data_IF_015037781445
#
_entry.id   IF_015037781445
#
_cell.length_a   1.000
_cell.length_b   1.000
_cell.length_c   1.000
_cell.angle_alpha   90.00
_cell.angle_beta   90.00
_cell.angle_gamma   90.00
#
_symmetry.space_group_name_H-M   'P 1'
#
loop_
_entity.id
_entity.type
_entity.pdbx_description
1 polymer ?
#
# COMPACT_ATOMS: atom_id res chain seq x y z
N UNK A 1 14.03 -22.03 0.35
CA UNK A 1 14.13 -22.80 -0.81
C UNK A 1 13.05 -23.91 -0.17
N UNK A 2 12.01 -24.95 -0.81
CA UNK A 2 11.56 -25.56 -0.23
C UNK A 2 12.35 -26.96 0.09
N UNK A 3 12.54 -27.24 1.37
CA UNK A 3 13.39 -28.77 1.19
C UNK A 3 13.30 -29.86 0.58
N UNK A 4 12.35 -30.48 -0.47
CA UNK A 4 12.22 -31.85 -0.75
C UNK A 4 11.72 -30.78 -2.31
N UNK A 5 11.86 -31.86 -3.54
CA UNK A 5 11.78 -31.60 -4.86
C UNK A 5 10.00 -31.63 -4.63
N UNK A 6 9.64 -32.76 -4.57
CA UNK A 6 8.25 -32.93 -4.60
C UNK A 6 7.35 -31.60 -4.35
N UNK A 7 7.58 -30.80 -3.23
CA UNK A 7 7.26 -29.64 -2.87
C UNK A 7 7.44 -28.29 -4.12
N UNK A 8 8.71 -28.70 -3.79
CA UNK A 8 9.28 -27.42 -5.06
C UNK A 8 8.27 -27.72 -6.23
N UNK A 9 7.97 -28.62 -6.83
CA UNK A 9 6.89 -28.67 -8.19
C UNK A 9 5.51 -28.70 -8.14
N UNK A 10 5.08 -29.04 -6.77
CA UNK A 10 3.64 -28.48 -6.36
C UNK A 10 3.32 -27.41 -6.55
N UNK A 11 4.77 -26.42 -5.86
CA UNK A 11 4.56 -25.14 -5.59
C UNK A 11 4.71 -24.28 -7.03
N UNK A 12 5.40 -24.66 -7.77
CA UNK A 12 5.69 -23.89 -9.52
C UNK A 12 4.45 -24.94 -10.25
N UNK A 13 3.65 -25.64 -10.16
CA UNK A 13 2.77 -26.11 -10.70
C UNK A 13 1.28 -25.31 -10.34
N UNK A 14 1.28 -24.69 -10.08
CA UNK A 14 0.20 -23.58 -9.47
C UNK A 14 0.65 -22.18 -10.51
N UNK A 15 1.66 -22.53 -11.47
CA UNK A 15 1.73 -20.85 -12.25
C UNK A 15 1.25 -20.62 -13.29
N UNK A 16 0.53 -21.58 -14.05
CA UNK A 16 0.25 -21.78 -15.38
C UNK A 16 -1.54 -21.44 -14.94
N UNK A 17 -2.34 -21.11 -15.87
CA UNK A 17 -3.53 -20.89 -16.14
C UNK A 17 -4.13 -20.36 -17.30
N UNK A 18 -5.44 -21.12 -17.24
CA UNK A 18 -6.31 -21.05 -18.94
C UNK A 18 -5.42 -21.10 -20.24
N UNK A 19 -4.59 -22.37 -20.17
CA UNK A 19 -3.58 -22.37 -21.35
C UNK A 19 -2.60 -21.35 -21.44
N UNK A 20 -2.28 -20.45 -20.60
CA UNK A 20 -0.97 -19.91 -20.46
C UNK A 20 0.17 -19.92 -19.53
N UNK A 21 1.42 -20.12 -20.35
CA UNK A 21 2.58 -20.62 -19.47
C UNK A 21 2.64 -19.65 -18.45
N UNK A 22 3.27 -20.11 -17.10
CA UNK A 22 3.48 -19.53 -16.00
C UNK A 22 5.07 -19.73 -16.10
N UNK A 23 5.65 -18.00 -15.53
CA UNK A 23 6.69 -18.01 -15.14
C UNK A 23 7.31 -17.91 -13.22
N UNK A 24 8.12 -19.09 -12.79
CA UNK A 24 8.31 -18.76 -11.58
C UNK A 24 10.01 -18.67 -11.19
N UNK A 25 9.84 -17.56 -10.62
CA UNK A 25 11.44 -17.13 -9.90
C UNK A 25 11.77 -17.89 -8.72
N UNK A 26 12.33 -18.24 -8.40
CA UNK A 26 12.83 -18.89 -7.41
C UNK A 26 14.41 -18.19 -6.71
N UNK A 27 14.06 -17.44 -5.33
CA UNK A 27 15.78 -16.97 -4.57
C UNK A 27 16.38 -17.73 -4.23
N UNK A 28 17.47 -18.01 -4.06
CA UNK A 28 18.67 -19.24 -3.31
C UNK A 28 18.94 -18.21 -2.82
N UNK A 29 20.33 -18.71 -1.22
CA UNK A 29 20.74 -18.33 -0.18
C UNK A 29 22.21 -19.59 -0.63
N UNK A 30 22.36 -18.78 -0.03
CA UNK A 30 24.29 -19.93 -0.11
C UNK A 30 24.06 -20.99 0.70
N UNK A 31 23.01 -20.61 1.80
CA UNK A 31 22.87 -21.84 3.07
C UNK A 31 21.36 -22.88 2.26
N UNK A 32 21.14 -22.22 1.52
CA UNK A 32 19.87 -23.10 0.38
C UNK A 32 20.24 -23.99 -0.23
N UNK A 33 21.91 -23.70 -0.77
CA UNK A 33 22.38 -24.11 -1.68
C UNK A 33 22.32 -25.82 -1.74
N UNK A 34 22.46 -26.71 -0.96
CA UNK A 34 22.52 -27.74 -1.02
C UNK A 34 20.45 -28.69 -1.48
N UNK A 35 19.69 -27.92 -1.02
CA UNK A 35 18.47 -28.31 -1.25
C UNK A 35 18.09 -27.90 -2.13
N UNK A 36 18.69 -26.79 -3.25
CA UNK A 36 18.88 -26.05 -4.50
C UNK A 36 19.13 -27.17 -5.76
N UNK A 37 20.76 -28.21 -5.07
CA UNK A 37 21.21 -29.46 -5.97
C UNK A 37 20.70 -30.04 -5.89
N UNK A 38 20.24 -30.51 -4.92
CA UNK A 38 18.81 -31.89 -4.65
C UNK A 38 17.35 -31.83 -5.83
N UNK A 39 17.28 -30.21 -5.54
CA UNK A 39 16.17 -30.36 -6.54
C UNK A 39 16.61 -30.25 -8.33
N UNK A 40 17.38 -29.76 -8.51
CA UNK A 40 18.31 -30.01 -9.57
C UNK A 40 18.66 -31.18 -9.65
N UNK A 41 18.96 -31.95 -9.12
CA UNK A 41 19.38 -33.38 -9.18
C UNK A 41 17.98 -33.88 -9.70
N UNK A 42 17.06 -33.64 -9.09
CA UNK A 42 15.90 -34.44 -8.89
C UNK A 42 14.90 -34.31 -10.24
N UNK A 43 15.15 -32.97 -10.82
CA UNK A 43 14.38 -32.14 -12.12
C UNK A 43 15.22 -32.66 -13.65
N UNK A 44 16.88 -33.70 -13.39
CA UNK A 44 17.06 -33.65 -14.82
C UNK A 44 16.83 -35.10 -14.67
N UNK A 45 17.18 -35.99 -13.77
CA UNK A 45 16.86 -37.56 -14.05
C UNK A 45 18.40 -37.83 -14.56
N UNK A 46 18.60 -39.04 -14.46
CA UNK A 46 19.72 -39.58 -14.72
C UNK A 46 20.29 -39.91 -16.01
N UNK A 47 19.28 -39.11 -16.85
CA UNK A 47 19.50 -39.54 -18.46
C UNK A 47 20.08 -38.39 -19.23
N UNK A 48 20.96 -37.48 -19.17
CA UNK A 48 21.39 -36.34 -19.02
C UNK A 48 22.52 -36.00 -18.77
N UNK A 49 23.48 -36.78 -18.46
CA UNK A 49 24.87 -36.78 -17.81
C UNK A 49 26.08 -36.00 -18.85
N UNK A 50 25.54 -35.97 -20.08
CA UNK A 50 26.46 -35.59 -21.37
C UNK A 50 25.78 -34.56 -22.01
N UNK A 51 24.49 -33.75 -21.69
CA UNK A 51 23.87 -32.66 -22.41
C UNK A 51 23.68 -31.43 -21.43
N UNK A 52 25.13 -30.61 -21.05
CA UNK A 52 24.63 -29.55 -20.48
C UNK A 52 23.89 -28.41 -20.84
N UNK A 53 22.77 -28.75 -21.70
CA UNK A 53 22.24 -27.89 -22.86
C UNK A 53 20.46 -28.13 -22.18
N UNK A 54 20.08 -28.65 -21.09
CA UNK A 54 19.32 -28.33 -20.41
C UNK A 54 18.47 -27.88 -19.36
N UNK A 55 19.27 -27.16 -18.54
CA UNK A 55 19.19 -26.21 -17.61
C UNK A 55 17.70 -25.79 -17.73
N UNK A 56 16.81 -26.51 -16.90
CA UNK A 56 15.34 -26.18 -16.36
C UNK A 56 15.18 -24.95 -15.47
N UNK A 57 16.22 -24.67 -14.99
CA UNK A 57 16.24 -23.46 -13.98
C UNK A 57 17.20 -22.83 -14.40
N UNK A 58 17.11 -21.57 -15.52
CA UNK A 58 17.96 -20.80 -15.64
C UNK A 58 17.98 -19.53 -14.86
N UNK A 59 19.24 -18.67 -14.98
CA UNK A 59 19.62 -17.74 -14.29
C UNK A 59 18.60 -16.50 -14.74
N UNK A 60 17.79 -15.76 -13.71
CA UNK A 60 16.93 -14.64 -14.30
C UNK A 60 17.64 -13.65 -15.06
N UNK A 61 17.22 -13.57 -15.94
CA UNK A 61 18.18 -12.61 -16.58
C UNK A 61 17.93 -11.14 -16.40
N UNK A 62 16.59 -10.44 -15.89
CA UNK A 62 16.25 -9.36 -15.67
C UNK A 62 16.45 -8.65 -14.57
N UNK A 63 17.04 -10.10 -13.20
CA UNK A 63 17.33 -9.11 -11.83
C UNK A 63 19.41 -9.14 -12.18
N UNK A 64 19.49 -7.87 -12.28
CA UNK A 64 21.36 -7.94 -12.49
C UNK A 64 21.62 -7.34 -10.49
N UNK A 65 22.87 -7.78 -10.50
CA UNK A 65 23.28 -7.79 -8.73
C UNK A 65 23.11 -6.11 -8.64
N UNK A 66 23.44 -5.45 -9.72
CA UNK A 66 23.40 -3.64 -9.67
C UNK A 66 21.97 -3.00 -9.38
N UNK A 67 21.07 -3.81 -9.95
CA UNK A 67 19.94 -2.99 -9.85
C UNK A 67 19.11 -3.56 -8.25
N UNK A 68 19.50 -4.57 -7.56
CA UNK A 68 19.42 -5.29 -6.12
C UNK A 68 20.12 -4.14 -5.43
N UNK A 69 21.64 -4.19 -5.40
CA UNK A 69 22.09 -3.24 -4.52
C UNK A 69 21.52 -1.84 -4.49
N UNK A 70 21.20 -1.54 -5.26
CA UNK A 70 20.41 -0.14 -4.98
C UNK A 70 19.35 0.35 -4.26
N UNK A 71 18.78 -1.05 -4.19
CA UNK A 71 17.64 -1.24 -3.49
C UNK A 71 17.72 -1.74 -1.84
N UNK A 72 18.97 -1.80 -1.96
CA UNK A 72 19.57 -2.89 -0.34
C UNK A 72 18.99 -2.21 0.99
N UNK A 73 19.59 -0.76 0.79
CA UNK A 73 19.69 0.24 2.12
C UNK A 73 18.29 0.32 2.35
N UNK A 74 16.94 0.30 1.23
CA UNK A 74 15.83 0.10 1.56
C UNK A 74 15.00 -0.76 2.02
N UNK A 75 15.88 -1.78 1.91
CA UNK A 75 15.19 -3.34 2.23
C UNK A 75 15.59 -3.18 3.95
N UNK A 76 16.92 -2.97 4.27
CA UNK A 76 17.40 -2.64 5.53
C UNK A 76 16.74 -2.09 6.42
N UNK A 77 16.40 -0.79 5.67
CA UNK A 77 15.58 -0.03 6.95
C UNK A 77 14.59 -0.63 6.98
N UNK A 78 13.59 -0.75 6.23
CA UNK A 78 12.34 -1.94 6.50
C UNK A 78 12.66 -3.14 7.42
N UNK A 79 13.82 -3.45 7.24
CA UNK A 79 13.79 -5.29 7.89
C UNK A 79 14.45 -4.30 9.75
N UNK A 80 14.95 -3.44 9.73
CA UNK A 80 15.11 -2.86 11.07
C UNK A 80 13.92 -2.69 12.07
N UNK A 81 13.11 -2.25 10.93
CA UNK A 81 11.48 -2.01 11.59
C UNK A 81 11.05 -3.30 11.94
N UNK A 82 11.34 -4.17 11.77
CA UNK A 82 10.72 -5.79 12.07
C UNK A 82 11.73 -6.39 13.17
N UNK A 83 11.38 -5.85 14.41
CA UNK A 83 11.56 -6.42 15.43
C UNK A 83 10.66 -7.69 15.97
N UNK A 84 11.47 -8.34 16.65
CA UNK A 84 10.85 -9.79 17.39
C UNK A 84 9.29 -9.22 18.56
N UNK A 85 9.60 -7.99 18.51
CA UNK A 85 8.34 -6.92 19.52
C UNK A 85 7.28 -7.34 18.31
N UNK A 86 7.76 -6.68 17.14
CA UNK A 86 6.36 -6.35 16.33
C UNK A 86 6.31 -7.96 15.86
N UNK A 87 6.69 -8.82 15.59
CA UNK A 87 5.96 -10.42 14.95
C UNK A 87 5.73 -10.68 16.40
N UNK A 88 6.04 -10.37 17.40
CA UNK A 88 4.98 -11.37 18.54
C UNK A 88 3.59 -10.51 18.68
N UNK A 89 3.32 -9.18 18.36
CA UNK A 89 2.37 -8.55 18.51
C UNK A 89 1.71 -8.91 17.20
N UNK A 90 2.26 -9.09 16.01
CA UNK A 90 1.66 -9.62 14.91
C UNK A 90 0.79 -10.78 14.97
N UNK A 91 1.56 -11.85 15.46
CA UNK A 91 1.33 -13.31 15.76
C UNK A 91 -0.21 -13.21 16.83
N UNK A 92 -0.06 -12.45 17.61
CA UNK A 92 -1.26 -11.98 18.60
C UNK A 92 -2.50 -11.52 18.13
N UNK A 93 -2.15 -10.52 16.91
CA UNK A 93 -3.09 -10.11 16.64
C UNK A 93 -3.86 -11.06 15.44
N UNK A 94 -3.22 -11.52 14.53
CA UNK A 94 -3.69 -13.36 13.39
C UNK A 94 -4.27 -14.03 14.25
N UNK A 95 -3.78 -14.29 15.86
CA UNK A 95 -4.33 -15.73 16.59
C UNK A 95 -5.53 -14.87 17.14
N UNK A 96 -5.54 -13.55 18.03
CA UNK A 96 -6.97 -13.06 17.98
C UNK A 96 -8.26 -13.04 16.88
N UNK A 97 -7.65 -12.76 15.58
CA UNK A 97 -8.29 -12.59 14.68
C UNK A 97 -9.06 -14.04 14.19
N UNK A 98 -7.85 -15.15 14.90
CA UNK A 98 -8.68 -16.41 14.32
C UNK A 98 -9.69 -16.77 15.12
N UNK A 99 -9.72 -16.74 16.32
CA UNK A 99 -10.23 -16.42 17.61
C UNK A 99 -11.82 -16.20 17.07
N UNK A 100 -11.63 -14.65 16.75
CA UNK A 100 -12.83 -14.19 16.83
C UNK A 100 -13.31 -14.59 15.41
N UNK A 101 -12.72 -15.04 14.53
CA UNK A 101 -13.75 -15.53 13.47
C UNK A 101 -13.99 -17.11 13.38
N UNK A 102 -13.50 -17.62 14.60
CA UNK A 102 -13.73 -19.17 14.50
C UNK A 102 -14.85 -19.74 14.99
N UNK A 103 -15.87 -20.84 14.15
CA UNK A 103 -17.17 -21.08 14.68
C UNK A 103 -17.47 -21.41 15.43
N UNK A 104 -16.32 -22.17 16.53
CA UNK A 104 -16.16 -23.42 17.38
C UNK A 104 -16.49 -22.31 18.82
N UNK A 105 -16.19 -21.17 18.82
CA UNK A 105 -15.59 -20.54 20.09
C UNK A 105 -17.21 -19.20 19.75
N UNK A 106 -17.85 -19.26 19.11
CA UNK A 106 -19.28 -18.22 19.01
C UNK A 106 -20.04 -18.63 20.30
N UNK A 107 -20.00 -19.50 20.49
CA UNK A 107 -21.35 -19.99 21.38
C UNK A 107 -20.36 -19.96 22.99
N UNK A 108 -19.06 -20.17 23.26
CA UNK A 108 -18.76 -19.71 24.12
C UNK A 108 -17.98 -18.20 24.36
N UNK A 109 -17.91 -17.23 23.37
CA UNK A 109 -18.27 -15.86 23.47
C UNK A 109 -19.88 -15.31 23.92
N UNK A 110 -20.84 -16.10 23.40
CA UNK A 110 -22.24 -15.75 23.89
C UNK A 110 -22.50 -15.98 25.57
N UNK A 111 -21.92 -16.66 26.06
CA UNK A 111 -22.12 -17.16 27.80
C UNK A 111 -20.92 -15.61 28.46
N UNK A 112 -19.74 -15.45 27.68
CA UNK A 112 -18.76 -14.74 28.25
C UNK A 112 -18.44 -13.85 27.16
N UNK A 113 -19.30 -12.77 27.56
CA UNK A 113 -19.24 -10.98 26.73
C UNK A 113 -18.03 -10.48 26.91
N UNK A 114 -17.69 -10.77 28.42
CA UNK A 114 -16.49 -10.07 29.08
C UNK A 114 -14.78 -10.47 28.00
N UNK A 115 -15.05 -11.59 27.65
CA UNK A 115 -13.66 -12.64 26.94
C UNK A 115 -14.34 -12.14 25.38
N UNK A 116 -14.98 -11.89 25.05
CA UNK A 116 -15.39 -11.28 23.75
C UNK A 116 -14.68 -9.09 23.81
N UNK A 117 -15.34 -8.78 25.11
CA UNK A 117 -14.75 -7.67 24.47
C UNK A 117 -13.41 -7.41 24.97
N UNK A 118 -12.75 -8.17 25.77
CA UNK A 118 -10.89 -7.84 25.77
C UNK A 118 -10.22 -8.33 24.69
N UNK A 119 -10.82 -9.08 24.15
CA UNK A 119 -10.41 -9.67 22.80
C UNK A 119 -10.43 -8.55 21.38
N UNK A 120 -11.94 -7.72 21.71
CA UNK A 120 -11.93 -6.33 20.61
C UNK A 120 -11.74 -5.23 20.67
N UNK A 121 -10.73 -4.91 22.59
CA UNK A 121 -9.79 -3.67 22.43
C UNK A 121 -8.49 -3.74 21.88
N UNK A 122 -8.37 -4.19 20.94
CA UNK A 122 -6.92 -4.55 20.69
C UNK A 122 -6.50 -3.44 20.40
N UNK A 123 -4.78 -3.57 21.06
CA UNK A 123 -3.66 -2.97 20.40
C UNK A 123 -3.21 -2.78 19.11
N UNK A 124 -3.28 -1.54 18.63
CA UNK A 124 -3.04 -1.50 17.22
C UNK A 124 -1.48 -1.63 16.80
N UNK A 125 -0.87 -2.84 16.38
CA UNK A 125 0.03 -3.11 15.95
C UNK A 125 1.30 -2.45 15.63
N UNK A 126 0.82 -1.75 14.86
CA UNK A 126 1.59 -0.33 14.59
C UNK A 126 1.13 0.71 14.20
N UNK A 127 1.24 2.11 15.49
CA UNK A 127 1.07 3.21 15.21
C UNK A 127 1.56 3.98 13.99
N UNK A 128 2.74 3.53 13.79
CA UNK A 128 3.56 4.37 12.50
C UNK A 128 2.98 3.57 11.59
N UNK A 129 2.57 4.50 10.54
CA UNK A 129 1.94 4.17 9.14
C UNK A 129 3.39 3.82 8.54
N UNK A 130 3.62 2.85 7.60
CA UNK A 130 4.56 2.39 6.64
C UNK A 130 4.94 3.72 6.04
N UNK A 131 6.35 4.29 5.86
CA UNK A 131 6.38 5.21 5.25
C UNK A 131 6.40 5.49 4.17
N UNK A 132 6.00 6.48 3.56
CA UNK A 132 4.85 6.95 2.43
C UNK A 132 6.44 6.97 1.53
N UNK A 133 7.39 7.15 1.48
CA UNK A 133 9.24 7.23 0.53
C UNK A 133 8.89 5.66 -0.04
N UNK A 134 8.27 4.44 0.81
CA UNK A 134 8.16 3.03 0.41
C UNK A 134 7.62 2.58 -0.75
N UNK A 135 6.46 3.42 -0.79
CA UNK A 135 5.22 2.97 -2.45
C UNK A 135 5.91 3.87 -3.28
N UNK A 136 6.93 4.26 -3.41
CA UNK A 136 7.48 4.84 -4.86
C UNK A 136 8.90 4.74 -5.21
N UNK A 137 9.48 4.13 -5.84
CA UNK A 137 10.87 3.78 -6.30
C UNK A 137 11.65 5.33 -6.52
N UNK A 138 12.36 6.00 -6.12
CA UNK A 138 13.04 6.56 -6.80
C UNK A 138 13.83 6.46 -7.57
N UNK A 139 14.52 7.76 -9.01
CA UNK A 139 13.97 7.49 -10.43
C UNK A 139 15.61 7.23 -10.16
N UNK A 140 16.72 7.46 -9.42
CA UNK A 140 17.71 6.76 -9.73
C UNK A 140 18.48 5.64 -8.91
N UNK A 141 17.13 4.83 -8.15
CA UNK A 141 17.49 3.60 -8.12
C UNK A 141 16.57 2.46 -8.81
N UNK A 142 16.58 3.32 -9.84
CA UNK A 142 15.48 2.41 -11.55
C UNK A 142 16.65 1.54 -12.34
N UNK A 143 16.50 0.35 -12.53
CA UNK A 143 17.67 0.68 -13.71
C UNK A 143 16.91 0.71 -14.88
N UNK A 144 17.98 1.57 -15.80
CA UNK A 144 17.15 1.71 -17.15
C UNK A 144 16.86 0.78 -18.03
N UNK A 145 16.80 -0.61 -17.90
CA UNK A 145 16.23 -1.54 -18.77
C UNK A 145 15.15 -2.05 -17.96
N UNK A 146 14.87 -2.23 -17.23
CA UNK A 146 13.73 -2.55 -16.07
C UNK A 146 12.39 -0.92 -16.55
N UNK A 147 12.92 0.29 -16.59
CA UNK A 147 12.12 1.39 -16.89
C UNK A 147 11.85 1.54 -17.81
N UNK A 148 12.54 0.95 -18.95
CA UNK A 148 12.25 1.18 -20.20
C UNK A 148 10.86 -0.05 -20.67
N UNK A 149 11.52 -1.46 -20.00
CA UNK A 149 10.31 -2.09 -20.37
C UNK A 149 9.13 -2.12 -19.63
N UNK A 150 9.29 -1.16 -18.19
CA UNK A 150 8.16 -0.64 -17.95
C UNK A 150 7.08 0.63 -18.74
N UNK A 151 7.68 1.31 -19.35
CA UNK A 151 7.47 2.12 -20.32
C UNK A 151 6.76 1.65 -21.55
N UNK A 152 7.38 0.22 -22.13
CA UNK A 152 6.79 -0.32 -23.53
C UNK A 152 5.66 -0.97 -22.84
N UNK A 153 5.81 -1.64 -21.69
CA UNK A 153 4.11 -2.43 -21.11
C UNK A 153 3.25 -0.99 -20.85
N UNK A 154 3.22 -0.08 -20.42
CA UNK A 154 2.24 0.94 -20.26
C UNK A 154 2.04 1.55 -21.83
N UNK A 155 2.76 1.74 -22.59
CA UNK A 155 2.20 2.42 -23.90
C UNK A 155 1.67 1.07 -24.60
N UNK A 156 1.87 -0.22 -24.69
CA UNK A 156 1.34 -1.81 -25.05
C UNK A 156 -0.15 -1.57 -24.85
N UNK A 157 -0.08 -1.06 -23.30
CA UNK A 157 -1.47 -1.40 -22.22
C UNK A 157 -2.59 -0.15 -22.76
N UNK A 158 -2.25 0.87 -22.71
CA UNK A 158 -2.81 1.93 -23.15
C UNK A 158 -3.57 1.80 -25.08
N UNK A 159 -2.45 1.33 -25.39
CA UNK A 159 -2.49 0.99 -26.90
C UNK A 159 -4.04 -0.05 -27.36
N UNK A 160 -4.00 -1.01 -26.16
CA UNK A 160 -4.97 -1.72 -25.99
C UNK A 160 -6.09 -1.41 -25.21
N UNK A 161 -6.51 -0.17 -24.86
CA UNK A 161 -7.65 0.48 -24.28
C UNK A 161 -7.69 -0.35 -22.67
N UNK A 162 -6.80 -1.09 -21.71
CA UNK A 162 -6.82 -1.26 -20.95
C UNK A 162 -6.28 -0.42 -19.80
N UNK A 163 -6.95 0.41 -19.29
CA UNK A 163 -6.15 1.20 -18.55
C UNK A 163 -5.59 0.81 -16.73
N UNK A 164 -3.94 1.26 -16.38
CA UNK A 164 -3.68 0.91 -15.61
C UNK A 164 -4.27 1.14 -14.04
N UNK A 165 -4.91 0.03 -13.40
CA UNK A 165 -5.56 0.52 -12.45
C UNK A 165 -7.17 0.56 -12.59
N UNK A 166 -8.08 -0.02 -12.15
CA UNK A 166 -9.33 0.01 -11.79
C UNK A 166 -9.13 1.46 -10.65
N UNK A 167 -8.71 2.27 -10.55
CA UNK A 167 -9.31 3.48 -9.13
C UNK A 167 -10.85 3.17 -9.53
N UNK A 168 -11.53 2.73 -9.03
CA UNK A 168 -13.07 2.58 -8.90
C UNK A 168 -12.89 3.82 -8.37
N UNK A 169 -13.21 4.79 -8.83
CA UNK A 169 -14.02 6.15 -7.71
C UNK A 169 -14.70 6.04 -7.19
N UNK A 170 -14.18 5.18 -5.55
CA UNK A 170 -15.71 5.11 -4.64
C UNK A 170 -16.22 6.25 -4.78
N UNK A 171 -17.16 6.21 -5.33
CA UNK A 171 -18.75 7.42 -5.50
C UNK A 171 -18.50 7.76 -3.58
N UNK A 172 -18.33 8.69 -3.32
CA UNK A 172 -18.35 9.29 -1.98
C UNK A 172 -19.62 8.72 -1.44
N UNK A 173 -19.61 8.20 0.03
CA UNK A 173 -20.72 7.55 0.29
C UNK A 173 -21.44 9.09 0.29
N UNK A 174 -23.13 8.82 -0.34
CA UNK A 174 -23.37 9.87 -0.13
C UNK A 174 -24.15 9.61 1.82
N UNK A 175 -23.65 10.97 2.08
CA UNK A 175 -23.94 11.38 3.13
C UNK A 175 -25.22 10.49 3.72
N UNK A 176 -25.23 9.66 5.45
CA UNK A 176 -25.91 9.21 5.96
C UNK A 176 -27.75 9.89 5.64
N UNK A 177 -28.33 9.18 5.21
CA UNK A 177 -29.90 9.76 5.33
C UNK A 177 -30.25 9.93 6.34
N UNK A 178 -29.63 9.86 7.36
CA UNK A 178 -30.60 10.48 8.37
C UNK A 178 -30.12 11.46 8.91
N UNK A 179 -28.76 12.09 8.33
CA UNK A 179 -28.24 13.35 8.73
C UNK A 179 -28.22 14.35 7.70
N UNK A 180 -29.18 14.12 6.84
CA UNK A 180 -29.71 15.38 5.58
C UNK A 180 -30.87 15.78 5.99
N UNK A 181 -31.79 15.79 6.89
CA UNK A 181 -32.92 16.23 7.62
C UNK A 181 -32.19 17.74 8.09
N UNK A 182 -31.10 18.43 8.32
CA UNK A 182 -30.70 19.50 8.61
C UNK A 182 -31.80 20.52 8.02
N UNK A 183 -33.03 21.48 8.33
CA UNK A 183 -33.53 22.31 8.02
C UNK A 183 -32.80 23.26 8.04
N UNK A 184 -31.81 23.79 7.03
CA UNK A 184 -31.11 24.79 6.84
C UNK A 184 -31.89 25.68 5.49
N UNK A 185 -32.71 26.75 5.64
CA UNK A 185 -33.54 27.24 4.44
C UNK A 185 -32.41 27.62 3.55
N UNK A 186 -31.43 27.06 2.09
CA UNK A 186 -31.20 27.06 1.19
C UNK A 186 -31.94 28.73 0.05
N UNK A 187 -31.81 29.59 0.27
CA UNK A 187 -31.94 30.69 -0.91
C UNK A 187 -31.69 30.11 -1.64
N UNK A 188 -32.65 30.03 -2.85
CA UNK A 188 -32.47 29.98 -4.58
C UNK A 188 -31.69 30.93 -5.08
N UNK A 189 -31.06 30.65 -5.36
CA UNK A 189 -30.41 32.23 -6.40
C UNK A 189 -31.64 31.98 -7.82
N UNK A 190 -32.22 32.82 -7.89
CA UNK A 190 -33.31 33.16 -8.78
C UNK A 190 -32.48 33.54 -10.09
N UNK A 191 -32.35 32.88 -11.23
CA UNK A 191 -32.09 32.91 -12.64
C UNK A 191 -32.75 34.61 -12.97
N UNK A 192 -32.16 35.25 -13.28
CA UNK A 192 -32.46 36.64 -14.23
C UNK A 192 -32.51 36.42 -15.67
N UNK A 193 -33.10 36.56 -16.60
CA UNK A 193 -32.93 36.76 -17.94
C UNK A 193 -33.72 38.08 -17.85
N UNK A 194 -33.20 38.82 -18.36
CA UNK A 194 -33.68 40.34 -18.35
C UNK A 194 -35.23 40.69 -19.18
N UNK A 195 -36.14 41.80 -18.53
CA UNK A 195 -36.40 42.59 -19.30
C UNK A 195 -36.48 44.39 -18.55
N UNK A 196 -36.01 45.11 -18.98
CA UNK A 196 -36.22 46.42 -18.50
C UNK A 196 -37.14 47.48 -17.88
N UNK A 197 -36.73 48.10 -16.96
CA UNK A 197 -37.64 49.27 -16.36
C UNK A 197 -36.61 50.09 -15.79
N UNK A 198 -36.59 51.07 -15.63
CA UNK A 198 -36.14 52.56 -15.07
C UNK A 198 -37.26 52.84 -13.71
N UNK A 199 -36.23 53.77 -13.13
CA UNK A 199 -36.59 54.49 -11.74
C UNK A 199 -36.85 53.86 -10.49
N UNK A 200 -35.81 53.93 -9.90
CA UNK A 200 -36.08 55.21 -8.67
C UNK A 200 -34.78 55.54 -8.18
N UNK A 201 -34.51 56.60 -7.71
CA UNK A 201 -33.14 57.33 -6.92
C UNK A 201 -33.53 57.63 -5.43
N UNK A 202 -32.14 57.32 -5.19
CA UNK A 202 -32.34 58.50 -3.55
C UNK A 202 -32.56 57.12 -2.22
N UNK A 203 -31.67 57.52 -1.45
CA UNK A 203 -30.73 58.63 -0.80
C UNK A 203 -29.61 57.86 0.56
N UNK A 204 -28.91 58.83 0.43
CA UNK A 204 -28.24 59.44 1.81
C UNK A 204 -27.67 58.42 2.76
N UNK A 205 -26.74 58.06 3.54
CA UNK A 205 -26.00 58.96 3.81
C UNK A 205 -25.07 58.71 5.37
N UNK A 206 -23.99 58.62 5.18
CA UNK A 206 -22.74 59.42 6.13
C UNK A 206 -22.51 58.17 7.21
N UNK A 207 -21.26 58.02 7.46
CA UNK A 207 -19.86 58.69 8.62
C UNK A 207 -21.36 58.45 10.10
N UNK A 208 -19.65 57.81 10.95
CA UNK A 208 -18.84 58.49 11.38
C UNK A 208 -17.62 56.91 11.50
N UNK A 209 -16.51 57.92 11.91
CA UNK A 209 -15.13 57.12 12.64
C UNK A 209 -14.73 57.31 14.01
N UNK A 210 -13.61 56.58 14.21
CA UNK A 210 -12.70 56.95 15.07
C UNK A 210 -11.97 56.15 15.39
N UNK A 211 -10.55 56.68 15.68
CA UNK A 211 -9.19 56.26 16.23
C UNK A 211 -9.16 56.27 17.38
N UNK A 212 -8.34 54.97 17.84
CA UNK A 212 -7.20 55.79 18.68
C UNK A 212 -5.96 54.44 18.67
N UNK A 213 -5.31 55.23 18.06
CA UNK A 213 -3.32 54.57 18.56
C UNK A 213 -3.45 53.96 19.93
N UNK A 214 -2.45 53.19 20.39
CA UNK A 214 -1.34 53.17 20.86
C UNK A 214 -0.30 52.25 21.08
N UNK A 215 1.16 52.66 20.82
CA UNK A 215 2.23 52.07 20.73
C UNK A 215 2.86 51.39 22.17
N UNK A 216 3.47 50.47 22.58
CA UNK A 216 4.64 50.33 22.73
C UNK A 216 5.47 49.37 22.47
N UNK A 217 7.01 49.57 23.01
CA UNK A 217 7.84 48.37 22.48
C UNK A 217 8.61 48.14 24.06
N UNK A 218 9.14 47.11 23.87
CA UNK A 218 10.41 46.37 24.75
C UNK A 218 10.95 45.39 24.54
N UNK A 219 11.96 45.07 23.72
CA UNK A 219 13.53 45.37 24.38
C UNK A 219 13.62 44.58 25.19
N UNK A 220 13.78 43.54 25.42
CA UNK A 220 14.57 42.50 26.54
C UNK A 220 16.46 42.47 25.75
N UNK A 221 17.51 42.81 26.71
CA UNK A 221 18.99 42.95 26.75
C UNK A 221 19.25 42.63 28.09
N UNK A 222 19.84 41.22 28.00
CA UNK A 222 20.93 41.40 28.86
C UNK A 222 20.65 40.06 30.34
N UNK A 223 21.36 39.42 30.95
CA UNK A 223 22.81 38.88 30.42
C UNK A 223 23.38 37.95 31.66
N UNK A 224 24.31 37.11 30.98
CA UNK A 224 25.10 36.24 32.27
C UNK A 224 24.93 35.29 33.30
N UNK A 225 25.21 34.42 33.44
CA UNK A 225 26.34 33.42 34.33
C UNK A 225 26.48 32.54 33.37
#
# INVERSE_FOLDING_TARGET
>A
MPKTPSNYVHRIGRTGRARSTGTSISLVSSEEQCDFDKIQASLYGDNDIGNKKTMRILPFPLLTKEAIESLRYRAEDVARGVTKVAIKEARAKELRLEILNSEKLKAHFEDHPTDLELLKHDKVLSKRQPLPHLKCVPEYMRDPNTEAASKALKLSRAAMGQPSGFRRKRKPRAEDPLRSFSVNPKRRKLEKNGVNSTLWSRAKAKKTGEKVRDKRKKKKHRRHK
#
